data_IF_077813654429
#
_entry.id   IF_077813654429
#
_cell.length_a   1.000
_cell.length_b   1.000
_cell.length_c   1.000
_cell.angle_alpha   90.00
_cell.angle_beta   90.00
_cell.angle_gamma   90.00
#
_symmetry.space_group_name_H-M   'P 1'
#
loop_
_entity.id
_entity.type
_entity.pdbx_description
1 polymer ?
#
# COMPACT_ATOMS: atom_id res chain seq x y z
N UNK A 1 0.49 -23.58 -13.55
CA UNK A 1 0.19 -22.31 -13.71
C UNK A 1 -0.78 -21.36 -12.97
N UNK A 2 -1.82 -21.44 -13.68
CA UNK A 2 -3.36 -21.04 -13.17
C UNK A 2 -3.22 -21.19 -11.81
N UNK A 3 -3.71 -22.09 -11.54
CA UNK A 3 -3.94 -22.65 -10.24
C UNK A 3 -3.67 -21.94 -8.96
N UNK A 4 -1.99 -21.51 -9.33
CA UNK A 4 -1.31 -21.00 -8.33
C UNK A 4 -1.69 -19.45 -8.41
N UNK A 5 -1.92 -18.49 -9.25
CA UNK A 5 -2.51 -17.18 -9.81
C UNK A 5 -3.80 -17.35 -8.83
N UNK A 6 -4.77 -18.50 -9.05
CA UNK A 6 -6.36 -17.99 -8.40
C UNK A 6 -6.28 -18.36 -6.90
N UNK A 7 -4.78 -19.11 -5.74
CA UNK A 7 -4.41 -19.22 -4.66
C UNK A 7 -4.33 -17.57 -4.24
N UNK A 8 -3.33 -17.26 -4.92
CA UNK A 8 -2.91 -16.28 -4.37
C UNK A 8 -4.28 -14.82 -4.77
N UNK A 9 -5.24 -14.88 -5.71
CA UNK A 9 -6.31 -14.00 -5.45
C UNK A 9 -7.03 -14.73 -4.59
N UNK A 10 -7.48 -15.69 -4.20
CA UNK A 10 -8.36 -16.27 -3.18
C UNK A 10 -7.78 -15.61 -2.24
N UNK A 11 -6.76 -15.93 -1.62
CA UNK A 11 -5.84 -15.22 -0.94
C UNK A 11 -6.24 -13.60 -0.71
N UNK A 12 -6.11 -12.47 -1.91
CA UNK A 12 -6.49 -11.41 -1.26
C UNK A 12 -7.96 -11.45 -1.07
N UNK A 13 -8.46 -12.19 -1.34
CA UNK A 13 -10.21 -11.82 -1.45
C UNK A 13 -10.30 -12.14 -0.06
N UNK A 14 -10.12 -13.24 0.26
CA UNK A 14 -10.23 -13.90 2.19
C UNK A 14 -9.57 -13.21 3.12
N UNK A 15 -8.11 -13.25 3.14
CA UNK A 15 -7.09 -13.43 4.37
C UNK A 15 -7.38 -11.35 4.70
N UNK A 16 -7.00 -10.61 3.77
CA UNK A 16 -7.14 -9.29 4.65
C UNK A 16 -8.35 -8.70 4.38
N UNK A 17 -9.20 -8.97 3.75
CA UNK A 17 -10.60 -8.24 4.14
C UNK A 17 -11.45 -9.19 5.13
N UNK A 18 -11.33 -10.81 5.49
CA UNK A 18 -11.73 -10.81 6.46
C UNK A 18 -11.01 -11.23 7.79
N UNK A 19 -10.10 -12.04 7.43
CA UNK A 19 -8.75 -12.24 8.92
C UNK A 19 -8.72 -11.19 9.29
N UNK A 20 -8.05 -10.02 8.32
CA UNK A 20 -7.29 -8.81 8.76
C UNK A 20 -8.99 -8.04 9.49
N UNK A 21 -9.69 -7.81 9.32
CA UNK A 21 -10.48 -7.06 9.67
C UNK A 21 -11.22 -7.67 11.24
N UNK A 22 -11.11 -9.16 11.14
CA UNK A 22 -11.17 -9.70 12.74
C UNK A 22 -10.05 -9.83 13.52
N UNK A 23 -8.92 -9.46 13.10
CA UNK A 23 -7.96 -9.55 13.45
C UNK A 23 -7.40 -7.85 13.91
N UNK A 24 -8.18 -6.80 13.18
CA UNK A 24 -8.04 -5.86 13.93
C UNK A 24 -9.02 -5.40 15.18
N UNK A 25 -10.01 -5.72 14.75
CA UNK A 25 -11.32 -5.90 15.94
C UNK A 25 -10.58 -6.30 17.20
N UNK A 26 -9.66 -7.48 16.99
CA UNK A 26 -9.47 -8.11 18.34
C UNK A 26 -7.97 -7.24 18.82
N UNK A 27 -7.38 -6.50 17.42
CA UNK A 27 -6.53 -5.91 18.51
C UNK A 27 -7.01 -4.75 19.42
N UNK A 28 -8.16 -3.93 18.57
CA UNK A 28 -8.86 -2.79 19.45
C UNK A 28 -9.26 -3.40 20.51
N UNK A 29 -9.93 -4.17 21.11
CA UNK A 29 -10.40 -4.62 22.15
C UNK A 29 -9.12 -5.02 23.35
N UNK A 30 -8.21 -5.50 22.71
CA UNK A 30 -6.83 -5.44 23.50
C UNK A 30 -5.96 -4.33 23.57
N UNK A 31 -5.82 -3.34 23.30
CA UNK A 31 -5.53 -2.26 23.22
C UNK A 31 -5.60 -1.40 24.40
N UNK A 32 -7.22 -1.30 24.41
CA UNK A 32 -7.61 -0.86 26.18
C UNK A 32 -6.99 -1.54 27.24
N UNK A 33 -6.44 -2.76 27.36
CA UNK A 33 -5.57 -3.04 28.53
C UNK A 33 -3.98 -3.79 28.45
N UNK A 34 -3.07 -3.25 27.10
CA UNK A 34 -2.16 -3.54 27.22
C UNK A 34 -1.39 -2.67 25.66
N UNK A 35 -0.31 -1.53 25.75
CA UNK A 35 0.28 -1.10 24.82
C UNK A 35 1.26 -1.62 24.28
N UNK A 36 1.72 -2.48 24.72
CA UNK A 36 2.99 -3.46 23.77
C UNK A 36 2.06 -4.32 22.91
N UNK A 37 0.52 -4.31 22.79
CA UNK A 37 -0.38 -4.91 21.73
C UNK A 37 -0.01 -4.49 20.60
N UNK A 38 0.21 -3.15 20.32
CA UNK A 38 0.72 -2.66 18.91
C UNK A 38 1.76 -2.86 18.19
N UNK A 39 2.45 -3.63 18.73
CA UNK A 39 4.04 -3.81 18.40
C UNK A 39 3.74 -4.95 17.71
N UNK A 40 3.03 -6.10 18.90
CA UNK A 40 3.36 -7.92 18.30
C UNK A 40 1.76 -7.65 17.03
N UNK A 41 0.88 -6.55 16.57
CA UNK A 41 0.02 -6.12 15.65
C UNK A 41 0.92 -6.30 14.28
N UNK A 42 1.63 -4.86 14.69
CA UNK A 42 2.90 -4.67 13.61
C UNK A 42 3.82 -5.87 12.84
N UNK A 43 4.48 -6.75 13.85
CA UNK A 43 5.17 -7.48 13.21
C UNK A 43 3.85 -8.80 12.68
N UNK A 44 2.77 -8.90 13.16
CA UNK A 44 1.75 -9.48 12.63
C UNK A 44 1.49 -9.05 11.10
N UNK A 45 1.42 -8.16 11.37
CA UNK A 45 0.86 -7.65 9.50
C UNK A 45 2.36 -7.34 8.92
N UNK A 46 2.96 -7.40 9.33
CA UNK A 46 4.32 -7.80 8.10
C UNK A 46 4.41 -9.23 7.96
N UNK A 47 4.76 -10.05 8.92
CA UNK A 47 4.49 -11.47 8.60
C UNK A 47 3.74 -11.77 7.46
N UNK A 48 2.20 -11.16 7.31
CA UNK A 48 0.86 -11.39 6.66
C UNK A 48 1.32 -11.48 5.52
N UNK A 49 2.23 -10.10 5.05
CA UNK A 49 2.06 -9.42 4.31
C UNK A 49 3.95 -10.32 3.01
N UNK A 50 4.14 -10.85 4.33
CA UNK A 50 5.83 -11.16 3.21
C UNK A 50 5.13 -12.50 2.89
N UNK A 51 4.36 -13.18 3.28
CA UNK A 51 4.03 -14.94 3.40
C UNK A 51 3.47 -15.10 1.91
N UNK A 52 2.50 -13.71 1.33
CA UNK A 52 2.51 -14.66 -0.33
C UNK A 52 2.83 -13.70 -0.99
N UNK A 53 4.22 -12.29 -0.43
CA UNK A 53 4.54 -11.65 -1.29
C UNK A 53 6.29 -13.22 -1.31
N UNK A 54 6.70 -13.49 -0.89
CA UNK A 54 7.93 -14.75 -0.52
C UNK A 54 7.06 -15.43 -1.74
N UNK A 55 5.87 -16.54 -1.42
CA UNK A 55 4.82 -17.42 -2.71
C UNK A 55 5.11 -16.83 -3.91
N UNK A 56 4.53 -15.60 -4.02
CA UNK A 56 4.87 -14.67 -5.59
C UNK A 56 6.19 -15.13 -6.04
N UNK A 57 7.14 -14.31 -5.28
CA UNK A 57 8.89 -15.18 -5.99
C UNK A 57 8.83 -16.27 -5.94
N UNK A 58 8.58 -17.35 -5.30
CA UNK A 58 8.87 -18.34 -5.61
C UNK A 58 7.98 -18.84 -7.15
N UNK A 59 6.51 -18.19 -6.55
CA UNK A 59 5.62 -18.28 -8.08
C UNK A 59 6.98 -17.99 -9.55
N UNK A 60 7.38 -17.34 -9.64
CA UNK A 60 8.55 -16.63 -10.72
C UNK A 60 9.55 -17.54 -10.60
N UNK A 61 10.29 -17.90 -9.59
CA UNK A 61 11.49 -18.79 -9.71
C UNK A 61 11.32 -20.33 -10.11
N UNK A 62 10.03 -21.07 -9.91
CA UNK A 62 10.07 -22.27 -10.53
C UNK A 62 9.18 -22.41 -11.50
N UNK A 63 8.75 -21.27 -12.52
CA UNK A 63 7.85 -20.91 -13.84
C UNK A 63 8.78 -20.05 -14.75
N UNK A 64 8.39 -20.15 -15.78
CA UNK A 64 8.66 -19.17 -16.88
C UNK A 64 8.70 -17.81 -16.96
N UNK A 65 7.99 -17.47 -15.81
CA UNK A 65 7.40 -16.04 -14.99
C UNK A 65 9.14 -15.49 -15.13
N UNK A 66 9.34 -13.98 -15.09
CA UNK A 66 10.25 -13.07 -15.05
C UNK A 66 9.96 -11.64 -13.87
N UNK A 67 10.51 -11.78 -13.36
CA UNK A 67 10.61 -10.21 -12.52
C UNK A 67 9.91 -8.67 -13.47
N UNK A 68 10.12 -8.99 -14.81
CA UNK A 68 10.16 -8.26 -15.48
C UNK A 68 8.35 -7.82 -15.57
N UNK A 69 7.49 -9.37 -16.03
CA UNK A 69 6.34 -9.28 -15.87
C UNK A 69 5.25 -9.33 -14.74
N UNK A 70 6.31 -8.84 -13.45
CA UNK A 70 5.45 -8.10 -12.48
C UNK A 70 6.00 -6.78 -12.17
N UNK A 71 6.57 -6.34 -13.07
CA UNK A 71 7.13 -4.84 -12.93
C UNK A 71 8.26 -4.80 -11.91
N UNK A 72 8.77 -5.23 -11.84
CA UNK A 72 10.27 -5.55 -10.61
C UNK A 72 11.14 -5.23 -12.15
N UNK A 73 11.38 -3.91 -12.91
CA UNK A 73 12.31 -3.67 -13.56
C UNK A 73 12.67 -2.65 -13.64
N UNK A 74 14.04 -2.46 -13.95
CA UNK A 74 14.46 -0.68 -14.00
C UNK A 74 13.84 0.34 -15.23
N UNK A 75 13.21 -0.57 -16.17
CA UNK A 75 12.13 0.17 -17.11
C UNK A 75 11.39 0.82 -17.04
N UNK A 76 11.89 2.20 -17.82
CA UNK A 76 10.93 3.82 -17.41
C UNK A 76 10.17 3.85 -18.38
N UNK A 77 9.17 4.40 -18.37
CA UNK A 77 8.19 5.08 -19.59
C UNK A 77 7.49 3.96 -20.49
N UNK A 78 6.26 4.10 -20.12
CA UNK A 78 5.06 3.27 -21.27
C UNK A 78 4.27 4.44 -21.68
N UNK A 79 4.39 4.65 -22.37
CA UNK A 79 3.15 5.53 -22.96
C UNK A 79 2.58 4.74 -24.27
N UNK A 80 2.75 3.81 -24.32
CA UNK A 80 1.90 3.13 -25.43
C UNK A 80 0.63 2.66 -24.78
N UNK A 81 0.72 2.16 -24.37
CA UNK A 81 -0.69 1.40 -23.41
C UNK A 81 -2.27 2.62 -22.38
N UNK A 82 -0.99 3.57 -21.90
CA UNK A 82 -2.02 4.62 -21.82
C UNK A 82 -2.35 5.48 -22.34
N UNK A 83 -1.48 6.09 -23.70
CA UNK A 83 -1.34 7.33 -24.10
C UNK A 83 -0.81 8.06 -23.56
N UNK A 84 0.50 8.83 -24.41
CA UNK A 84 1.01 10.11 -24.06
C UNK A 84 0.40 10.80 -22.49
N UNK A 85 -0.68 11.13 -23.02
CA UNK A 85 -1.35 12.54 -22.31
C UNK A 85 -1.50 11.87 -21.17
N UNK A 86 -2.03 11.03 -20.26
CA UNK A 86 -2.22 10.10 -19.38
C UNK A 86 -1.11 9.93 -18.90
N UNK A 87 -0.16 9.31 -19.03
CA UNK A 87 1.11 9.04 -18.93
C UNK A 87 2.02 10.20 -18.35
N UNK A 88 1.84 11.12 -19.05
CA UNK A 88 2.64 12.49 -18.69
C UNK A 88 2.04 13.37 -17.06
N UNK A 89 0.57 13.48 -17.59
CA UNK A 89 -0.59 14.23 -16.36
C UNK A 89 -0.09 12.70 -15.05
N UNK A 90 -0.11 12.25 -14.95
CA UNK A 90 -0.26 11.01 -13.58
C UNK A 90 1.29 10.90 -13.38
N UNK A 91 2.10 10.84 -14.24
CA UNK A 91 3.65 11.27 -13.47
C UNK A 91 3.90 12.09 -13.19
N UNK A 92 2.98 13.18 -13.66
CA UNK A 92 3.23 14.88 -13.18
C UNK A 92 2.65 14.99 -11.84
N UNK A 93 2.17 14.70 -11.84
CA UNK A 93 1.15 14.50 -9.92
C UNK A 93 1.86 13.71 -9.36
N UNK A 94 2.50 12.35 -9.69
CA UNK A 94 2.93 11.61 -8.94
C UNK A 94 4.21 12.10 -8.26
N UNK A 95 5.00 13.29 -9.54
CA UNK A 95 5.84 13.73 -8.79
C UNK A 95 5.87 15.07 -8.39
N UNK A 96 4.89 15.55 -8.33
CA UNK A 96 4.30 16.49 -7.57
C UNK A 96 3.71 15.62 -6.34
N UNK A 97 3.60 14.94 -6.00
CA UNK A 97 3.00 14.52 -4.64
C UNK A 97 3.99 13.99 -3.81
N UNK A 98 5.49 13.30 -4.72
CA UNK A 98 6.31 13.26 -4.26
C UNK A 98 7.65 14.45 -3.53
N UNK A 99 7.57 15.33 -4.09
CA UNK A 99 8.07 16.48 -3.37
C UNK A 99 7.04 17.53 -2.54
N UNK A 100 6.07 17.30 -2.44
CA UNK A 100 5.12 17.84 -1.52
C UNK A 100 5.47 16.56 -0.57
N UNK A 101 5.11 15.21 -0.25
CA UNK A 101 5.81 14.39 1.02
C UNK A 101 7.58 14.63 1.82
N UNK A 102 8.06 14.57 0.77
CA UNK A 102 9.57 15.41 1.03
C UNK A 102 9.51 17.09 2.01
N UNK A 103 8.98 17.61 1.07
CA UNK A 103 8.73 18.85 1.87
C UNK A 103 8.21 18.47 3.61
N UNK A 104 7.00 18.09 3.50
CA UNK A 104 6.23 17.50 4.68
C UNK A 104 7.43 17.09 5.75
N UNK A 105 8.12 15.70 5.02
CA UNK A 105 8.68 15.20 6.37
C UNK A 105 10.12 16.22 6.41
N UNK A 106 10.63 16.94 6.14
CA UNK A 106 11.96 17.90 6.06
C UNK A 106 11.53 19.12 6.54
N UNK A 107 10.02 19.37 6.84
CA UNK A 107 9.77 20.74 7.09
C UNK A 107 9.68 20.52 9.14
N UNK A 108 8.65 18.97 8.82
CA UNK A 108 7.92 18.65 10.03
C UNK A 108 9.76 18.74 11.11
N UNK A 109 11.03 18.38 10.79
CA UNK A 109 11.79 18.22 11.93
C UNK A 109 12.39 19.36 11.69
N UNK A 110 12.33 20.40 10.79
CA UNK A 110 13.57 21.44 10.60
C UNK A 110 12.30 22.81 11.62
N UNK A 111 11.08 23.23 10.75
CA UNK A 111 10.03 24.29 12.05
C UNK A 111 9.62 23.72 12.61
N UNK A 112 9.57 24.26 13.84
CA UNK A 112 8.21 24.36 15.19
C UNK A 112 7.06 24.91 14.66
N UNK A 113 7.15 25.40 13.82
CA UNK A 113 5.69 26.32 13.80
C UNK A 113 5.06 25.37 12.96
N UNK A 114 5.66 24.76 11.91
CA UNK A 114 4.95 23.81 11.07
C UNK A 114 4.52 22.48 11.82
N UNK A 115 5.40 21.89 12.71
CA UNK A 115 5.24 21.00 13.63
C UNK A 115 3.79 20.91 14.42
N UNK A 116 3.47 21.90 14.93
CA UNK A 116 2.55 22.12 15.67
C UNK A 116 1.63 22.25 15.28
N UNK A 117 1.10 22.89 13.79
CA UNK A 117 0.10 23.14 12.88
C UNK A 117 -0.03 21.91 12.00
N UNK A 118 0.96 21.01 11.99
CA UNK A 118 0.86 19.75 11.84
C UNK A 118 0.16 18.27 12.50
N UNK A 119 0.49 18.42 13.35
CA UNK A 119 0.16 17.85 14.80
C UNK A 119 -1.51 18.29 15.42
N UNK A 120 -1.88 19.27 15.50
CA UNK A 120 -3.09 20.34 15.46
C UNK A 120 -4.16 19.93 14.02
N UNK A 121 -3.33 20.05 13.28
CA UNK A 121 -4.16 19.32 11.85
C UNK A 121 -4.51 17.96 12.06
N UNK A 122 -3.73 17.41 12.02
CA UNK A 122 -3.65 15.55 12.11
C UNK A 122 -4.47 14.92 13.52
N UNK A 123 -4.34 16.04 14.59
CA UNK A 123 -5.28 15.66 16.10
C UNK A 123 -6.74 16.03 15.63
N UNK A 124 -6.89 16.94 14.72
CA UNK A 124 -8.12 17.29 14.27
C UNK A 124 -9.24 16.24 13.06
N UNK A 125 -8.48 15.48 12.43
CA UNK A 125 -8.85 14.76 11.66
C UNK A 125 -9.06 13.39 12.38
N UNK A 126 -7.69 13.07 12.98
CA UNK A 126 -8.05 11.49 14.08
C UNK A 126 -9.23 10.70 15.02
N UNK A 127 -10.05 12.11 14.97
CA UNK A 127 -11.16 11.76 15.76
C UNK A 127 -12.16 11.04 15.15
N UNK A 128 -12.09 11.41 13.85
CA UNK A 128 -13.13 10.29 13.23
C UNK A 128 -12.56 9.29 12.08
N UNK A 129 -11.47 8.95 12.70
CA UNK A 129 -11.31 7.92 11.86
C UNK A 129 -10.67 6.07 12.72
N UNK A 130 -11.66 5.71 12.04
CA UNK A 130 -11.61 4.13 12.20
C UNK A 130 -10.76 3.35 12.79
N UNK A 131 -9.14 3.60 12.35
CA UNK A 131 -8.07 3.17 12.41
C UNK A 131 -6.95 3.94 13.09
N UNK A 132 -7.51 4.97 13.94
CA UNK A 132 -6.55 6.27 14.42
C UNK A 132 -5.64 5.57 15.49
N UNK A 133 -6.02 4.23 16.31
CA UNK A 133 -5.82 3.35 17.04
C UNK A 133 -4.37 2.51 16.49
N UNK A 134 -4.26 2.45 15.10
CA UNK A 134 -3.09 2.31 14.85
C UNK A 134 -1.61 2.78 14.64
N UNK A 135 -1.90 3.83 14.72
CA UNK A 135 -1.01 5.00 14.60
C UNK A 135 0.12 5.07 15.66
N UNK A 136 1.23 4.85 15.48
CA UNK A 136 2.38 4.54 16.44
C UNK A 136 2.14 6.13 17.36
N UNK A 137 2.73 5.56 18.52
CA UNK A 137 2.39 7.04 19.66
C UNK A 137 3.87 6.95 20.58
N UNK A 138 4.46 6.23 20.83
CA UNK A 138 5.49 5.79 21.29
C UNK A 138 7.28 5.51 20.60
N UNK A 139 8.37 6.03 20.93
CA UNK A 139 9.58 6.31 20.10
C UNK A 139 9.64 4.50 19.71
N UNK A 140 9.34 3.71 19.85
CA UNK A 140 9.53 2.71 19.87
C UNK A 140 8.93 2.14 18.88
N UNK A 141 7.66 2.57 18.78
CA UNK A 141 6.44 1.99 17.81
C UNK A 141 6.68 3.00 16.60
N UNK A 142 7.40 4.18 16.49
CA UNK A 142 7.64 5.29 15.48
C UNK A 142 8.57 4.48 14.83
N UNK A 143 9.44 3.86 15.13
CA UNK A 143 10.92 3.47 14.60
C UNK A 143 10.24 2.08 14.32
N UNK A 144 9.42 0.85 14.98
CA UNK A 144 8.88 -0.04 14.37
C UNK A 144 7.88 0.14 13.09
N UNK A 145 7.19 1.50 13.20
CA UNK A 145 6.46 2.01 11.66
C UNK A 145 7.13 2.02 10.82
N UNK A 146 8.67 2.53 10.77
CA UNK A 146 9.71 2.85 9.81
C UNK A 146 9.03 1.21 8.25
N UNK A 147 9.73 0.40 9.39
CA UNK A 147 9.78 -1.40 8.86
C UNK A 147 7.83 -1.34 8.58
N UNK A 148 7.28 -0.98 9.30
CA UNK A 148 5.60 -1.61 8.53
C UNK A 148 5.55 -0.58 7.59
N UNK A 149 6.25 0.84 7.32
CA UNK A 149 6.15 1.36 6.30
C UNK A 149 6.46 0.74 5.09
N UNK A 150 7.63 0.09 5.35
CA UNK A 150 8.90 -0.25 4.09
C UNK A 150 7.87 -1.66 3.40
N UNK A 151 7.79 -2.13 4.51
CA UNK A 151 7.09 -3.42 4.05
C UNK A 151 5.83 -3.47 3.73
N UNK A 152 5.16 -2.96 3.76
CA UNK A 152 3.80 -2.88 3.12
C UNK A 152 4.05 -1.69 1.36
N UNK A 153 4.80 -0.89 1.82
CA UNK A 153 5.19 -0.33 0.21
C UNK A 153 5.84 -1.10 -0.63
N UNK A 154 6.68 -2.47 -0.04
CA UNK A 154 7.37 -3.04 -0.69
C UNK A 154 5.99 -4.36 -1.26
N UNK A 155 5.66 -4.73 0.10
CA UNK A 155 4.90 -6.58 -0.30
C UNK A 155 3.62 -6.44 -1.05
N UNK A 156 2.83 -5.15 -0.25
CA UNK A 156 1.66 -4.77 -1.36
C UNK A 156 1.86 -4.62 -2.60
N UNK A 157 2.93 -3.50 -3.11
CA UNK A 157 3.25 -3.14 -4.64
C UNK A 157 3.72 -4.76 -5.35
N UNK A 158 4.12 -5.46 -4.81
CA UNK A 158 4.38 -6.56 -5.26
C UNK A 158 3.04 -7.50 -5.91
N UNK A 159 1.99 -7.27 -4.69
CA UNK A 159 1.09 -8.39 -4.45
C UNK A 159 -0.02 -7.22 -5.49
N UNK A 160 -0.85 -6.52 -5.19
CA UNK A 160 -1.64 -6.09 -5.95
C UNK A 160 -1.07 -5.38 -7.24
N UNK A 161 -0.26 -4.40 -7.37
CA UNK A 161 0.28 -4.08 -8.38
C UNK A 161 0.97 -4.75 -9.70
N UNK A 162 2.12 -5.31 -9.08
CA UNK A 162 3.02 -6.30 -10.11
C UNK A 162 2.34 -7.77 -10.34
N UNK A 163 1.86 -8.55 -9.33
CA UNK A 163 1.42 -9.57 -9.61
C UNK A 163 -0.29 -9.70 -10.09
N UNK A 164 -1.29 -9.08 -9.06
CA UNK A 164 -2.41 -9.24 -9.70
C UNK A 164 -2.88 -8.65 -10.91
N UNK A 165 -2.34 -7.11 -11.21
CA UNK A 165 -2.48 -6.78 -12.80
C UNK A 165 -2.26 -7.87 -14.14
N UNK A 166 -0.80 -8.39 -13.29
CA UNK A 166 -0.72 -9.53 -14.41
C UNK A 166 -1.23 -10.35 -14.76
N UNK A 167 -1.47 -11.10 -12.97
CA UNK A 167 -2.87 -12.45 -13.44
C UNK A 167 -4.05 -12.39 -13.74
N UNK A 168 -4.82 -11.61 -13.85
CA UNK A 168 -5.73 -10.61 -14.03
C UNK A 168 -5.81 -10.91 -15.84
N UNK A 169 -4.95 -10.05 -16.17
CA UNK A 169 -4.54 -9.83 -17.63
C UNK A 169 -4.19 -11.25 -18.11
N UNK A 170 -3.48 -12.35 -17.16
CA UNK A 170 -2.93 -13.27 -17.87
C UNK A 170 -4.46 -14.38 -18.05
N UNK A 171 -5.13 -14.45 -17.02
CA UNK A 171 -6.14 -15.19 -16.78
C UNK A 171 -7.61 -14.38 -17.88
N UNK A 172 -7.93 -13.29 -18.14
CA UNK A 172 -8.57 -12.84 -18.71
C UNK A 172 -8.53 -11.63 -20.10
N UNK A 173 -7.69 -12.18 -20.66
CA UNK A 173 -6.73 -11.81 -21.84
C UNK A 173 -7.67 -10.50 -22.56
N UNK A 174 -8.88 -10.91 -22.98
CA UNK A 174 -9.58 -10.08 -23.84
C UNK A 174 -10.59 -9.01 -22.81
N UNK A 175 -9.66 -8.91 -21.35
CA UNK A 175 -10.26 -7.47 -20.22
C UNK A 175 -9.54 -6.70 -21.32
N UNK A 176 -10.37 -5.19 -21.05
CA UNK A 176 -9.04 -3.99 -21.08
C UNK A 176 -7.86 -3.72 -20.10
N UNK A 177 -6.98 -3.21 -20.08
CA UNK A 177 -6.48 -3.08 -19.05
C UNK A 177 -6.66 -1.92 -17.96
N UNK A 178 -8.09 -0.72 -18.49
CA UNK A 178 -8.67 -0.41 -17.35
C UNK A 178 -9.66 -1.20 -16.47
N UNK A 179 -9.92 -2.38 -16.65
CA UNK A 179 -10.73 -3.08 -16.19
C UNK A 179 -10.08 -4.12 -14.92
N UNK A 180 -8.97 -4.13 -15.36
CA UNK A 180 -7.73 -5.30 -15.03
C UNK A 180 -6.97 -4.20 -13.71
N UNK A 181 -7.05 -3.03 -14.03
CA UNK A 181 -6.18 -2.24 -12.68
C UNK A 181 -7.59 -1.76 -11.63
N UNK A 182 -8.58 -1.88 -12.47
CA UNK A 182 -10.06 -1.97 -11.63
C UNK A 182 -10.17 -2.86 -10.30
N UNK A 183 -10.26 -3.97 -11.21
CA UNK A 183 -9.92 -5.17 -10.11
C UNK A 183 -9.24 -5.48 -9.39
N UNK A 184 -7.87 -5.16 -9.90
CA UNK A 184 -6.68 -5.25 -8.75
C UNK A 184 -6.76 -4.33 -7.53
N UNK A 185 -7.53 -3.05 -7.98
CA UNK A 185 -7.40 -2.14 -7.46
C UNK A 185 -8.92 -2.17 -5.99
N UNK A 186 -9.89 -2.49 -6.31
CA UNK A 186 -10.72 -3.06 -5.49
C UNK A 186 -10.54 -4.26 -4.79
N UNK A 187 -9.90 -5.36 -4.96
CA UNK A 187 -8.99 -5.99 -4.14
C UNK A 187 -8.11 -5.34 -3.11
N UNK A 188 -7.73 -4.06 -3.76
CA UNK A 188 -6.39 -3.25 -2.67
C UNK A 188 -7.33 -2.58 -1.63
N UNK A 189 -8.52 -2.07 -2.13
CA UNK A 189 -9.38 -1.86 -1.14
C UNK A 189 -10.28 -2.06 -0.15
N UNK A 190 -10.37 -3.95 -0.57
CA UNK A 190 -11.14 -4.78 0.17
C UNK A 190 -9.99 -5.29 1.42
N UNK A 191 -8.38 -5.31 1.39
CA UNK A 191 -7.86 -5.48 1.99
C UNK A 191 -7.40 -4.85 3.18
N UNK A 192 -8.49 -3.07 3.16
CA UNK A 192 -8.19 -2.22 4.20
C UNK A 192 -9.96 -2.14 4.58
N UNK A 193 -10.59 -2.96 4.44
CA UNK A 193 -11.93 -3.03 5.31
C UNK A 193 -12.08 -2.84 6.66
N UNK A 194 -11.25 -3.48 7.37
CA UNK A 194 -10.75 -2.82 9.11
C UNK A 194 -10.58 -0.86 8.91
N UNK A 195 -10.82 -0.53 8.27
CA UNK A 195 -10.50 1.30 8.08
C UNK A 195 -12.26 1.68 8.06
N UNK A 196 -13.62 0.33 7.24
CA UNK A 196 -14.51 0.85 7.54
C UNK A 196 -14.85 1.52 5.75
N UNK A 197 -16.00 1.38 5.17
CA UNK A 197 -16.18 1.79 3.59
C UNK A 197 -15.81 2.67 3.16
N UNK A 198 -15.22 3.85 3.95
CA UNK A 198 -15.26 5.14 3.17
C UNK A 198 -13.98 5.36 3.16
N UNK A 199 -13.12 4.06 3.87
CA UNK A 199 -11.47 4.23 3.75
C UNK A 199 -11.45 3.24 2.43
N UNK A 200 -12.28 1.96 2.58
CA UNK A 200 -11.90 0.85 1.69
C UNK A 200 -12.05 1.83 0.25
N UNK A 201 -13.04 2.48 -0.36
CA UNK A 201 -13.73 3.26 -1.56
C UNK A 201 -12.24 4.32 -1.49
N UNK A 202 -11.47 5.03 -0.46
CA UNK A 202 -10.23 6.05 -0.95
C UNK A 202 -9.04 4.97 -0.90
N UNK A 203 -9.23 3.90 -0.67
CA UNK A 203 -7.93 3.58 -0.99
C UNK A 203 -8.32 2.04 -2.47
N UNK A 204 -9.37 2.37 -2.54
CA UNK A 204 -9.22 1.89 -4.11
C UNK A 204 -8.97 2.68 -4.73
N UNK A 205 -9.69 3.93 -4.81
CA UNK A 205 -9.37 5.35 -5.55
C UNK A 205 -7.62 5.78 -5.68
N UNK A 206 -6.90 5.57 -4.56
CA UNK A 206 -5.77 5.33 -4.74
C UNK A 206 -4.53 4.19 -5.11
N UNK A 207 -5.29 2.93 -5.00
CA UNK A 207 -4.80 2.22 -5.88
C UNK A 207 -4.78 2.50 -7.24
N UNK A 208 -5.92 2.55 -7.56
CA UNK A 208 -5.74 2.55 -9.07
C UNK A 208 -5.29 3.88 -9.62
N UNK A 209 -5.01 4.68 -9.25
CA UNK A 209 -4.01 5.74 -9.18
C UNK A 209 -2.78 5.57 -9.54
N UNK A 210 -2.10 4.29 -8.70
CA UNK A 210 -1.14 3.79 -8.52
C UNK A 210 -0.63 2.60 -9.22
N UNK A 211 -2.25 2.35 -9.53
CA UNK A 211 -2.11 1.11 -11.40
C UNK A 211 -1.73 1.88 -12.62
N UNK A 212 -2.31 3.30 -12.55
CA UNK A 212 -2.38 4.25 -14.11
C UNK A 212 -0.86 4.29 -13.83
N UNK A 213 -0.31 4.59 -12.76
CA UNK A 213 1.37 5.12 -12.82
C UNK A 213 2.25 4.18 -12.73
N UNK A 214 1.75 2.78 -12.23
CA UNK A 214 2.96 1.81 -12.84
C UNK A 214 2.79 1.44 -14.18
N UNK A 215 1.59 1.17 -14.93
CA UNK A 215 1.45 0.91 -16.47
C UNK A 215 2.19 2.00 -17.08
N UNK A 216 2.15 3.34 -16.69
CA UNK A 216 2.78 4.23 -17.44
C UNK A 216 4.40 4.57 -17.19
N UNK A 217 4.60 3.50 -16.28
CA UNK A 217 6.02 3.75 -15.86
C UNK A 217 6.64 2.66 -16.47
N UNK A 218 6.17 1.45 -16.50
CA UNK A 218 5.97 0.58 -16.57
C UNK A 218 7.16 -0.46 -15.41
N UNK A 219 6.96 -0.26 -14.07
CA UNK A 219 7.98 -0.64 -12.83
C UNK A 219 7.54 -0.30 -11.67
N UNK A 220 7.23 -1.00 -10.67
CA UNK A 220 6.19 -0.57 -9.82
C UNK A 220 7.65 -0.35 -8.33
N UNK A 221 8.82 0.47 -8.38
CA UNK A 221 10.06 0.67 -7.89
C UNK A 221 9.50 1.88 -7.69
N UNK A 222 9.59 3.10 -8.40
CA UNK A 222 8.95 4.25 -8.09
C UNK A 222 7.81 3.81 -7.38
N UNK A 223 6.55 3.55 -7.93
CA UNK A 223 5.45 3.65 -6.68
C UNK A 223 5.91 2.78 -5.21
N UNK A 224 6.78 1.94 -4.71
CA UNK A 224 7.10 1.36 -3.60
C UNK A 224 7.72 2.68 -2.67
N UNK A 225 8.38 3.55 -3.67
CA UNK A 225 8.74 4.36 -2.99
C UNK A 225 8.20 5.64 -2.64
N UNK A 226 6.96 5.85 -3.07
CA UNK A 226 5.43 6.84 -3.04
C UNK A 226 5.13 6.13 -2.03
N UNK A 227 4.60 4.74 -2.19
CA UNK A 227 3.93 4.22 -1.03
C UNK A 227 4.09 4.69 0.38
N UNK A 228 5.75 4.18 0.48
CA UNK A 228 7.00 3.87 1.49
C UNK A 228 6.69 5.26 2.57
N UNK A 229 6.61 6.40 1.63
CA UNK A 229 6.93 8.05 1.49
C UNK A 229 5.03 8.33 2.36
N UNK A 230 4.17 7.86 1.99
CA UNK A 230 2.68 7.74 2.48
C UNK A 230 2.73 7.57 3.78
N UNK A 231 3.07 5.94 3.53
CA UNK A 231 2.83 5.68 5.13
C UNK A 231 3.96 5.85 6.22
N UNK A 232 4.80 6.64 5.68
CA UNK A 232 6.06 7.35 6.85
C UNK A 232 5.35 8.46 7.65
N UNK A 233 4.94 9.05 6.49
CA UNK A 233 3.95 10.30 7.13
C UNK A 233 3.17 9.76 8.24
N UNK A 234 2.54 9.23 8.01
CA UNK A 234 1.85 8.90 9.28
C UNK A 234 1.76 8.21 10.10
N UNK A 235 2.81 8.17 10.62
CA UNK A 235 3.93 8.13 11.75
C UNK A 235 4.49 9.29 12.54
N UNK A 236 4.55 10.76 11.48
CA UNK A 236 4.52 12.05 12.13
C UNK A 236 3.58 12.41 13.07
N UNK A 237 3.77 13.27 14.29
CA UNK A 237 3.22 13.46 15.07
C UNK A 237 3.65 13.89 16.43
N UNK A 238 3.05 13.96 17.96
CA UNK A 238 3.63 13.55 19.08
C UNK A 238 3.95 12.49 19.49
N UNK A 239 5.15 12.48 20.43
CA UNK A 239 5.99 11.69 21.33
C UNK A 239 5.34 11.77 22.46
N UNK A 240 4.89 10.82 22.96
CA UNK A 240 4.43 10.70 24.39
C UNK A 240 6.29 10.17 25.23
#
# INVERSE_FOLDING_TARGET
>A
MEILFWVIILFTLVYEPIVGYYGFQKFERRLAHNSNVRLKYYYNIMLGLWVPTIFIIFIILLTDLTFQNVGLTLRTLDTKTLGPIITYIVLGLATIYFFLMLYYIITYHVSEKFRTKFIQSKNSQMGDLSFASLLPVTLKEKKTWIYVSLTAGITEEIIYRGFLIFAIAYLFPNLSIWIVMLGASILFGLAHTYQGLGNVVRTTIIGYFFSILYIGIGSILPIIVLHFLIDYVAKLGDED
#
